data_IF_785093488108
#
_entry.id   IF_785093488108
#
_cell.length_a   1.000
_cell.length_b   1.000
_cell.length_c   1.000
_cell.angle_alpha   90.00
_cell.angle_beta   90.00
_cell.angle_gamma   90.00
#
_symmetry.space_group_name_H-M   'P 1'
#
loop_
_entity.id
_entity.type
_entity.pdbx_description
1 polymer ?
#
# COMPACT_ATOMS: atom_id res chain seq x y z
N UNK A 1 19.35 -36.31 10.72
CA UNK A 1 18.93 -35.44 9.06
C UNK A 1 18.51 -34.31 9.20
N UNK A 2 19.95 -33.78 8.93
CA UNK A 2 20.03 -32.17 7.76
C UNK A 2 19.51 -31.58 7.39
N UNK A 3 18.77 -30.37 6.96
CA UNK A 3 17.98 -29.63 5.85
C UNK A 3 18.62 -28.87 5.31
N UNK A 4 20.21 -28.27 4.90
CA UNK A 4 20.98 -27.42 4.35
C UNK A 4 20.29 -26.69 3.28
N UNK A 5 19.96 -27.21 2.48
CA UNK A 5 19.42 -26.45 1.35
C UNK A 5 18.01 -26.25 1.48
N UNK A 6 16.96 -26.26 2.58
CA UNK A 6 16.25 -25.39 3.29
C UNK A 6 16.46 -24.08 4.28
N UNK A 7 17.46 -24.25 4.56
CA UNK A 7 18.09 -23.63 5.43
C UNK A 7 18.66 -22.73 4.40
N UNK A 8 19.34 -22.91 3.46
CA UNK A 8 20.20 -21.54 2.65
C UNK A 8 18.57 -20.84 1.85
N UNK A 9 17.67 -21.36 1.64
CA UNK A 9 16.48 -21.09 0.75
C UNK A 9 15.64 -20.42 1.68
N UNK A 10 15.60 -20.59 2.55
CA UNK A 10 14.85 -19.47 3.61
C UNK A 10 15.54 -18.33 4.25
N UNK A 11 16.78 -18.47 4.32
CA UNK A 11 17.80 -17.41 4.80
C UNK A 11 18.33 -16.07 3.15
N UNK A 12 17.74 -17.09 2.46
CA UNK A 12 18.30 -16.27 1.06
C UNK A 12 16.46 -15.49 0.70
N UNK A 13 15.76 -16.43 0.97
CA UNK A 13 14.11 -15.60 0.62
C UNK A 13 14.30 -14.43 1.57
N UNK A 14 14.39 -14.05 2.88
CA UNK A 14 14.31 -13.21 3.77
C UNK A 14 15.30 -11.87 3.67
N UNK A 15 16.60 -12.10 2.65
CA UNK A 15 17.90 -11.44 2.84
C UNK A 15 17.43 -11.16 1.28
N UNK A 16 16.59 -11.34 0.46
CA UNK A 16 16.60 -10.86 -0.53
C UNK A 16 15.08 -10.60 -1.25
N UNK A 17 13.96 -11.48 -0.75
CA UNK A 17 12.73 -11.16 -1.05
C UNK A 17 11.51 -10.61 -0.22
N UNK A 18 12.59 -11.30 1.14
CA UNK A 18 11.63 -10.41 2.54
C UNK A 18 10.45 -11.33 2.47
N UNK A 19 9.81 -11.17 3.13
CA UNK A 19 8.59 -12.00 4.01
C UNK A 19 7.28 -10.89 5.19
N UNK A 20 6.26 -10.78 4.38
CA UNK A 20 5.26 -10.37 5.48
C UNK A 20 5.40 -11.53 6.97
N UNK A 21 4.90 -12.33 7.24
CA UNK A 21 4.59 -13.56 7.61
C UNK A 21 6.04 -14.68 7.35
N UNK A 22 7.00 -15.16 8.76
CA UNK A 22 7.38 -16.34 8.42
C UNK A 22 7.05 -17.10 9.46
N UNK A 23 6.65 -18.42 8.92
CA UNK A 23 5.31 -19.11 9.83
C UNK A 23 6.42 -20.68 10.09
N UNK A 24 6.31 -20.96 11.10
CA UNK A 24 6.82 -22.24 11.63
C UNK A 24 5.85 -23.12 12.02
N UNK A 25 5.63 -24.52 11.52
CA UNK A 25 4.87 -25.33 12.63
C UNK A 25 5.67 -26.64 12.40
N UNK A 26 5.84 -27.18 13.39
CA UNK A 26 6.63 -28.24 13.73
C UNK A 26 7.49 -28.34 15.00
N UNK A 27 8.50 -29.40 15.23
CA UNK A 27 9.06 -29.85 16.70
C UNK A 27 10.22 -28.58 16.36
N UNK A 28 10.55 -27.83 17.97
CA UNK A 28 11.75 -26.93 17.92
C UNK A 28 12.00 -27.48 19.02
N UNK A 29 13.72 -27.05 19.34
CA UNK A 29 14.15 -27.07 21.07
C UNK A 29 14.01 -25.65 21.36
N UNK A 30 14.74 -25.14 21.82
CA UNK A 30 15.24 -23.68 22.66
C UNK A 30 15.69 -22.85 21.38
N UNK A 31 16.99 -23.72 20.66
CA UNK A 31 18.12 -23.03 19.69
C UNK A 31 18.07 -23.60 18.45
N UNK A 32 16.63 -24.79 18.00
CA UNK A 32 16.68 -25.12 16.58
C UNK A 32 15.59 -25.38 16.32
N UNK A 33 14.64 -25.31 15.11
CA UNK A 33 13.91 -26.00 14.71
C UNK A 33 14.23 -27.25 14.19
N UNK A 34 13.30 -28.33 13.90
CA UNK A 34 13.68 -29.53 13.73
C UNK A 34 14.21 -29.91 12.26
N UNK A 35 15.10 -31.06 12.11
CA UNK A 35 16.11 -31.07 10.97
C UNK A 35 17.20 -30.00 10.85
N UNK A 36 17.08 -28.87 12.08
CA UNK A 36 17.82 -27.70 12.03
C UNK A 36 17.89 -27.12 10.62
N UNK A 37 16.67 -26.65 10.44
CA UNK A 37 16.16 -26.15 8.84
C UNK A 37 16.22 -24.41 9.53
N UNK A 38 16.50 -23.87 10.64
CA UNK A 38 16.64 -23.01 11.28
C UNK A 38 17.48 -22.71 12.62
N UNK A 39 18.83 -22.83 12.98
CA UNK A 39 19.02 -22.10 14.27
C UNK A 39 19.72 -21.15 14.87
N UNK A 40 19.99 -20.76 15.98
CA UNK A 40 20.98 -19.43 16.53
C UNK A 40 21.98 -19.68 15.84
N UNK A 41 22.48 -20.23 15.37
CA UNK A 41 23.98 -19.97 14.49
C UNK A 41 23.66 -19.66 13.34
N UNK A 42 22.41 -19.62 12.59
CA UNK A 42 22.20 -19.31 11.40
C UNK A 42 21.52 -17.15 11.43
N UNK A 43 21.48 -17.31 12.78
CA UNK A 43 20.79 -15.73 13.25
C UNK A 43 21.49 -14.81 12.57
N UNK A 44 22.72 -15.02 12.57
CA UNK A 44 24.14 -13.85 11.83
C UNK A 44 24.13 -14.36 10.51
N UNK A 45 23.79 -14.48 9.98
CA UNK A 45 23.26 -14.79 8.51
C UNK A 45 22.17 -14.11 7.79
N UNK A 46 21.59 -13.28 8.85
CA UNK A 46 20.54 -12.41 8.56
C UNK A 46 20.87 -11.23 8.48
N UNK A 47 20.05 -10.62 7.23
CA UNK A 47 20.68 -9.25 6.58
C UNK A 47 19.33 -8.26 6.14
N UNK A 48 18.34 -8.93 6.38
CA UNK A 48 16.76 -8.41 6.25
C UNK A 48 16.40 -7.47 6.88
N UNK A 49 17.52 -6.40 7.46
CA UNK A 49 17.26 -5.34 8.55
C UNK A 49 16.08 -3.97 7.88
N UNK A 50 15.73 -4.00 6.92
CA UNK A 50 14.78 -3.41 6.13
C UNK A 50 13.71 -4.03 5.47
N UNK A 51 13.57 -5.16 5.89
CA UNK A 51 12.36 -5.93 5.67
C UNK A 51 12.30 -7.47 6.86
N UNK A 52 11.81 -6.74 8.09
CA UNK A 52 11.82 -7.36 8.91
C UNK A 52 10.69 -8.39 8.82
N UNK A 53 10.27 -9.51 8.80
CA UNK A 53 8.85 -9.97 9.07
C UNK A 53 8.19 -10.45 10.35
N UNK A 54 6.78 -10.49 10.56
CA UNK A 54 6.48 -11.26 11.83
C UNK A 54 6.82 -12.40 11.66
N UNK A 55 7.16 -13.07 12.90
CA UNK A 55 7.39 -14.61 12.94
C UNK A 55 5.97 -15.30 14.17
N UNK A 56 5.64 -16.23 13.19
CA UNK A 56 4.46 -16.79 13.71
C UNK A 56 4.82 -18.52 13.98
N UNK A 57 5.78 -18.56 15.60
CA UNK A 57 6.33 -19.96 15.62
C UNK A 57 5.42 -20.94 16.26
N UNK A 58 4.68 -21.69 15.48
CA UNK A 58 3.79 -22.72 16.18
C UNK A 58 4.78 -23.78 16.28
N UNK A 59 5.24 -23.70 17.44
CA UNK A 59 5.98 -25.20 17.89
C UNK A 59 5.87 -25.03 19.88
N UNK A 60 6.92 -25.94 20.47
CA UNK A 60 6.30 -26.05 21.29
C UNK A 60 7.32 -25.40 22.65
N UNK A 61 8.57 -24.89 21.76
CA UNK A 61 9.82 -24.60 22.67
C UNK A 61 10.70 -23.00 22.22
N UNK A 62 10.90 -22.71 21.10
CA UNK A 62 11.42 -22.06 20.20
C UNK A 62 11.37 -20.08 21.16
N UNK A 63 10.46 -20.15 21.83
CA UNK A 63 10.55 -18.73 22.29
C UNK A 63 10.88 -18.63 23.73
N UNK A 64 11.25 -19.79 24.74
CA UNK A 64 11.80 -20.63 25.85
C UNK A 64 12.10 -18.89 26.96
N UNK A 65 10.74 -17.87 27.10
CA UNK A 65 10.69 -17.07 28.17
C UNK A 65 10.93 -17.18 29.14
N UNK A 66 10.15 -18.32 29.63
CA UNK A 66 10.14 -18.88 31.24
C UNK A 66 11.66 -18.78 31.92
N UNK A 67 12.71 -18.78 31.48
CA UNK A 67 13.92 -18.74 31.64
C UNK A 67 14.74 -16.97 30.75
N UNK A 68 14.51 -16.31 31.08
CA UNK A 68 14.88 -14.92 30.70
C UNK A 68 16.31 -14.76 30.48
N UNK A 69 16.97 -15.44 31.04
CA UNK A 69 18.43 -15.10 31.13
C UNK A 69 19.25 -16.24 30.19
N UNK A 70 18.39 -17.11 29.05
CA UNK A 70 18.57 -18.14 28.48
C UNK A 70 18.22 -17.42 27.22
N UNK A 71 19.07 -17.47 25.87
CA UNK A 71 18.84 -17.67 24.25
C UNK A 71 17.95 -18.45 23.97
N UNK A 72 17.04 -17.66 23.43
CA UNK A 72 16.15 -18.83 22.64
C UNK A 72 16.01 -17.80 21.04
N UNK A 73 15.85 -18.97 19.90
CA UNK A 73 15.93 -18.92 18.54
C UNK A 73 14.87 -17.69 18.44
N UNK A 74 13.57 -17.42 18.85
CA UNK A 74 13.15 -16.26 18.41
C UNK A 74 13.99 -15.18 19.02
N UNK A 75 13.93 -15.61 20.53
CA UNK A 75 14.91 -14.53 20.65
C UNK A 75 16.15 -13.56 20.47
N UNK A 76 16.97 -14.43 20.07
CA UNK A 76 18.15 -14.27 19.26
C UNK A 76 17.54 -13.28 17.59
N UNK A 77 16.41 -14.30 17.20
CA UNK A 77 16.06 -13.50 15.97
C UNK A 77 15.47 -12.13 15.95
N UNK A 78 14.52 -11.78 17.49
CA UNK A 78 14.28 -10.51 17.44
C UNK A 78 15.52 -9.09 18.36
N UNK A 79 16.69 -9.95 18.85
CA UNK A 79 17.58 -9.25 19.08
C UNK A 79 18.77 -8.93 17.53
N UNK A 80 19.05 -9.56 16.81
CA UNK A 80 19.56 -9.98 15.76
C UNK A 80 20.19 -8.28 15.46
N UNK A 81 21.27 -7.94 15.18
CA UNK A 81 21.51 -6.69 14.87
C UNK A 81 21.52 -6.63 13.51
N UNK A 82 20.77 -7.02 12.69
CA UNK A 82 21.63 -7.37 11.12
C UNK A 82 20.27 -7.46 10.64
N UNK A 83 19.23 -7.86 11.06
CA UNK A 83 18.04 -8.48 10.26
C UNK A 83 17.36 -9.08 11.39
N UNK A 84 16.12 -10.52 10.99
CA UNK A 84 15.57 -11.00 12.27
C UNK A 84 14.25 -10.86 12.03
N UNK A 85 13.79 -10.85 13.13
CA UNK A 85 12.09 -10.40 13.42
C UNK A 85 11.82 -9.40 13.61
N UNK A 86 10.51 -8.64 13.35
CA UNK A 86 10.19 -7.24 14.16
C UNK A 86 9.35 -7.53 14.84
N UNK A 87 8.26 -8.37 15.42
CA UNK A 87 8.04 -9.30 16.44
C UNK A 87 7.60 -11.12 15.96
N UNK A 88 7.07 -11.54 16.98
CA UNK A 88 6.75 -12.81 17.07
C UNK A 88 5.43 -13.46 17.94
N UNK A 89 4.63 -13.81 17.28
CA UNK A 89 3.81 -14.99 18.50
C UNK A 89 4.21 -16.20 18.17
N UNK A 90 4.56 -16.52 19.31
CA UNK A 90 5.73 -17.93 19.87
C UNK A 90 5.48 -17.74 21.33
N UNK A 91 5.43 -19.57 21.46
CA UNK A 91 5.65 -20.13 23.13
C UNK A 91 6.94 -19.45 24.01
N UNK A 92 6.23 -19.20 25.47
CA UNK A 92 7.23 -18.96 26.37
C UNK A 92 7.63 -20.37 26.82
N UNK A 93 7.34 -21.31 27.29
CA UNK A 93 7.97 -22.50 27.57
C UNK A 93 7.11 -24.26 26.56
N UNK A 94 7.34 -24.87 27.17
CA UNK A 94 6.50 -26.28 26.59
C UNK A 94 5.39 -26.23 27.06
N UNK A 95 4.65 -26.49 25.95
CA UNK A 95 3.10 -26.89 25.73
C UNK A 95 2.94 -28.06 25.14
N UNK A 96 1.45 -27.76 24.72
CA UNK A 96 0.78 -29.20 24.20
C UNK A 96 1.53 -29.07 22.85
N UNK A 97 1.75 -29.96 21.94
CA UNK A 97 2.19 -29.84 20.40
C UNK A 97 0.45 -29.55 19.41
N UNK A 98 -0.56 -29.76 20.22
CA UNK A 98 -2.10 -29.96 19.56
C UNK A 98 -2.82 -28.52 19.84
N UNK A 99 -3.38 -28.46 18.92
CA UNK A 99 -4.15 -27.31 18.97
C UNK A 99 -3.30 -25.94 18.02
N UNK A 100 -1.68 -25.67 17.79
CA UNK A 100 -1.40 -25.03 16.78
C UNK A 100 -1.96 -24.55 15.85
N UNK A 101 -2.85 -25.75 15.26
CA UNK A 101 -3.68 -25.54 14.32
C UNK A 101 -4.94 -24.34 14.44
N UNK A 102 -5.49 -24.44 15.43
CA UNK A 102 -6.55 -23.33 15.97
C UNK A 102 -5.90 -22.06 16.12
N UNK A 103 -5.00 -21.91 16.71
CA UNK A 103 -4.10 -20.73 16.94
C UNK A 103 -3.75 -20.31 15.42
N UNK A 104 -3.64 -20.90 14.74
CA UNK A 104 -3.02 -20.36 12.94
C UNK A 104 -4.05 -20.19 12.41
N UNK A 105 -5.30 -20.60 12.67
CA UNK A 105 -6.28 -20.65 12.07
C UNK A 105 -7.18 -19.21 12.27
N UNK A 106 -6.85 -18.64 13.66
CA UNK A 106 -7.23 -17.59 14.59
C UNK A 106 -6.90 -16.32 14.04
N UNK A 107 -5.43 -16.57 14.27
CA UNK A 107 -3.94 -15.31 13.33
C UNK A 107 -5.00 -15.04 12.40
N UNK A 108 -4.57 -16.20 11.15
CA UNK A 108 -4.80 -15.67 10.22
C UNK A 108 -6.43 -15.55 9.96
N UNK A 109 -6.93 -15.80 10.06
CA UNK A 109 -8.98 -14.91 10.03
C UNK A 109 -8.35 -13.83 10.50
N UNK A 110 -8.11 -13.57 11.29
CA UNK A 110 -8.23 -12.15 12.04
C UNK A 110 -7.48 -10.98 10.77
N UNK A 111 -6.07 -11.48 10.52
CA UNK A 111 -5.42 -10.88 9.74
C UNK A 111 -5.47 -10.78 8.19
N UNK A 112 -6.37 -12.17 7.82
CA UNK A 112 -6.36 -11.97 5.76
C UNK A 112 -7.89 -11.39 5.69
N UNK A 113 -8.80 -12.25 6.81
CA UNK A 113 -10.08 -12.38 6.30
C UNK A 113 -10.82 -11.21 7.31
N UNK A 114 -10.69 -11.21 8.50
CA UNK A 114 -11.19 -9.79 9.11
C UNK A 114 -10.25 -8.83 9.05
N UNK A 115 -9.34 -8.43 8.54
CA UNK A 115 -8.62 -7.24 8.13
C UNK A 115 -8.03 -6.58 9.12
N UNK A 116 -7.51 -7.39 10.35
CA UNK A 116 -7.03 -7.00 11.94
C UNK A 116 -5.82 -6.83 11.19
N UNK A 117 -5.30 -5.38 11.58
CA UNK A 117 -3.44 -5.39 11.55
C UNK A 117 -2.71 -5.10 12.63
N UNK A 118 -3.60 -4.41 13.60
CA UNK A 118 -3.11 -4.63 14.75
C UNK A 118 -2.54 -6.03 15.32
N UNK A 119 -0.97 -6.17 15.83
CA UNK A 119 -0.40 -7.34 15.84
C UNK A 119 -0.83 -7.75 17.44
N UNK A 120 -1.27 -6.61 17.77
CA UNK A 120 -1.52 -7.51 19.72
C UNK A 120 -3.66 -7.61 19.46
N UNK A 121 -3.97 -6.68 18.81
CA UNK A 121 -5.20 -7.94 18.46
C UNK A 121 -5.10 -9.13 17.31
N UNK A 122 -4.37 -8.95 16.40
CA UNK A 122 -4.38 -10.36 15.99
C UNK A 122 -3.94 -11.57 16.62
N UNK A 123 -2.85 -10.95 17.34
CA UNK A 123 -2.99 -12.39 18.91
C UNK A 123 -3.42 -12.87 19.37
N UNK A 124 -4.33 -11.26 20.09
CA UNK A 124 -5.75 -12.10 20.54
C UNK A 124 -6.70 -12.99 20.43
N UNK A 125 -7.19 -12.26 18.75
CA UNK A 125 -8.07 -13.26 18.27
C UNK A 125 -7.81 -14.55 17.65
N UNK A 126 -6.08 -14.58 17.81
CA UNK A 126 -6.15 -16.15 17.41
C UNK A 126 -6.17 -17.07 18.56
N UNK A 127 -5.67 -16.52 20.28
CA UNK A 127 -6.11 -16.50 21.68
C UNK A 127 -7.85 -17.21 21.89
N UNK A 128 -8.38 -16.75 21.43
CA UNK A 128 -10.28 -16.29 21.48
C UNK A 128 -10.37 -17.21 20.67
N UNK A 129 -9.73 -17.14 19.05
CA UNK A 129 -10.37 -18.75 18.43
C UNK A 129 -10.01 -19.67 19.14
N UNK A 130 -9.23 -19.84 19.73
CA UNK A 130 -8.55 -21.06 20.43
C UNK A 130 -9.37 -21.40 21.91
N UNK A 131 -9.57 -20.45 22.41
CA UNK A 131 -10.42 -20.74 23.35
C UNK A 131 -11.98 -21.07 22.97
N UNK A 132 -12.69 -20.70 22.08
CA UNK A 132 -13.71 -21.38 21.26
C UNK A 132 -13.34 -22.60 20.78
N UNK A 133 -12.40 -23.05 20.92
CA UNK A 133 -12.69 -24.79 20.45
C UNK A 133 -13.10 -25.51 21.93
N UNK A 134 -12.70 -24.82 22.46
CA UNK A 134 -12.82 -25.94 23.88
C UNK A 134 -12.10 -26.79 24.73
N UNK A 135 -10.24 -26.89 23.95
CA UNK A 135 -9.51 -27.32 24.40
C UNK A 135 -8.45 -26.57 24.05
N UNK A 136 -7.08 -27.38 24.75
CA UNK A 136 -5.92 -27.09 24.46
C UNK A 136 -5.65 -25.68 25.59
N UNK A 137 -6.04 -25.13 26.11
CA UNK A 137 -6.34 -23.94 27.21
C UNK A 137 -5.12 -23.99 27.43
N UNK A 138 -4.06 -24.78 27.44
CA UNK A 138 -2.49 -24.30 27.96
C UNK A 138 -1.81 -23.45 27.07
N UNK A 139 -2.10 -23.80 25.50
CA UNK A 139 -1.42 -22.76 24.59
C UNK A 139 -1.99 -20.86 25.07
N UNK A 140 -3.21 -21.01 25.65
CA UNK A 140 -3.30 -19.62 26.09
C UNK A 140 -2.52 -18.63 26.89
N UNK A 141 -1.96 -19.65 27.53
CA UNK A 141 -0.66 -19.46 28.85
C UNK A 141 0.46 -19.12 28.14
N UNK A 142 0.55 -20.54 27.04
CA UNK A 142 2.31 -20.90 26.75
C UNK A 142 2.75 -19.75 25.48
N UNK A 143 1.25 -19.18 25.18
CA UNK A 143 1.83 -18.83 23.54
C UNK A 143 1.88 -17.32 24.15
N UNK A 144 2.64 -16.50 23.35
CA UNK A 144 2.80 -14.86 23.64
C UNK A 144 3.15 -13.73 22.19
N UNK A 145 2.70 -12.65 22.55
CA UNK A 145 3.60 -11.85 21.52
C UNK A 145 4.90 -11.60 22.28
N UNK A 146 6.00 -11.28 21.24
CA UNK A 146 7.24 -10.84 21.74
C UNK A 146 7.43 -9.60 20.46
N UNK A 147 7.17 -8.42 21.09
CA UNK A 147 7.69 -7.01 20.07
C UNK A 147 6.51 -5.92 20.71
N UNK A 148 6.32 -5.20 19.90
CA UNK A 148 5.23 -3.83 20.42
C UNK A 148 4.16 -4.70 19.68
N UNK A 149 2.63 -4.74 20.93
CA UNK A 149 1.53 -4.80 20.15
C UNK A 149 0.69 -3.45 19.26
N UNK A 150 1.33 -2.67 19.90
CA UNK A 150 0.38 -1.33 18.19
C UNK A 150 1.28 -1.62 17.19
N UNK A 151 2.02 -2.52 16.75
CA UNK A 151 2.81 -3.21 15.22
C UNK A 151 1.58 -3.53 14.44
N UNK A 152 1.46 -1.93 12.99
CA UNK A 152 0.66 -2.30 12.32
C UNK A 152 1.16 -3.83 11.60
N UNK A 153 0.66 -4.75 11.23
CA UNK A 153 0.99 -5.83 9.85
C UNK A 153 0.12 -5.41 9.03
N UNK A 154 0.89 -5.13 7.98
CA UNK A 154 0.71 -4.47 6.73
C UNK A 154 0.46 -5.56 6.03
N UNK A 155 -0.83 -5.99 5.99
CA UNK A 155 -1.45 -7.13 4.88
C UNK A 155 -1.85 -6.76 3.51
N UNK A 156 -2.30 -5.69 3.45
CA UNK A 156 -2.57 -5.40 2.26
C UNK A 156 -1.63 -4.37 1.79
N UNK A 157 -0.59 -4.19 1.03
CA UNK A 157 0.09 -2.83 0.60
C UNK A 157 -1.13 -1.46 0.39
N UNK A 158 -1.40 -0.72 1.36
CA UNK A 158 -1.93 0.68 1.42
C UNK A 158 -1.03 1.28 0.58
N UNK A 159 -1.55 0.98 -0.91
CA UNK A 159 -0.83 1.38 -1.86
C UNK A 159 -0.86 3.27 -1.38
N UNK A 160 -0.17 3.81 -0.89
CA UNK A 160 0.47 5.31 -0.18
C UNK A 160 0.79 5.63 -1.85
N UNK A 161 0.24 6.46 -2.40
CA UNK A 161 0.27 7.04 -3.55
C UNK A 161 1.30 8.07 -3.50
N UNK A 162 2.55 7.98 -4.28
CA UNK A 162 3.31 8.59 -4.44
C UNK A 162 4.56 8.41 -2.98
N UNK A 163 4.34 7.27 -2.42
CA UNK A 163 5.39 6.92 -1.58
C UNK A 163 6.55 6.07 -2.00
N UNK A 164 7.95 6.96 -2.87
CA UNK A 164 9.11 6.35 -3.38
C UNK A 164 10.03 6.21 -2.79
N UNK A 165 9.86 5.63 -0.98
CA UNK A 165 11.03 5.61 -0.75
C UNK A 165 10.86 4.29 0.74
N UNK A 166 9.67 4.30 0.01
CA UNK A 166 9.08 2.65 1.12
C UNK A 166 8.30 2.96 2.13
N UNK A 167 8.37 3.91 2.64
CA UNK A 167 7.94 4.66 3.98
C UNK A 167 6.65 4.32 4.54
N UNK A 168 5.81 4.00 3.61
CA UNK A 168 4.41 4.35 4.21
C UNK A 168 3.71 5.54 3.75
N UNK A 169 4.55 6.64 3.51
CA UNK A 169 4.15 7.88 3.28
C UNK A 169 3.64 8.23 1.92
N UNK A 170 3.04 9.43 1.84
CA UNK A 170 2.77 9.92 0.26
C UNK A 170 3.90 11.14 0.66
N UNK A 171 4.94 10.87 0.00
CA UNK A 171 6.20 12.30 -0.75
C UNK A 171 5.38 13.06 -0.88
N UNK A 172 5.86 14.19 -0.10
CA UNK A 172 5.46 15.71 -0.84
C UNK A 172 6.22 15.67 -2.39
N UNK A 173 5.76 16.06 -3.03
CA UNK A 173 6.77 15.59 -4.42
C UNK A 173 6.09 16.79 -5.67
N UNK A 174 6.84 16.81 -6.49
CA UNK A 174 6.55 17.39 -7.87
C UNK A 174 7.29 17.24 -9.33
N UNK A 175 6.57 16.82 -10.20
CA UNK A 175 7.17 16.66 -11.52
C UNK A 175 7.18 18.11 -12.54
N UNK A 176 8.65 18.61 -12.93
CA UNK A 176 8.48 19.71 -13.47
C UNK A 176 7.79 19.32 -15.30
N UNK A 177 6.77 20.10 -16.02
CA UNK A 177 6.73 19.55 -16.87
C UNK A 177 7.69 20.28 -18.13
N UNK A 178 8.00 21.70 -17.87
CA UNK A 178 9.18 22.35 -18.52
C UNK A 178 10.21 21.76 -18.94
N UNK A 179 10.88 21.00 -18.02
CA UNK A 179 12.12 19.93 -18.55
C UNK A 179 12.19 18.58 -18.38
N UNK A 180 10.77 18.21 -17.24
CA UNK A 180 11.09 17.03 -17.31
C UNK A 180 11.43 16.09 -16.04
N UNK A 181 11.93 17.11 -15.17
CA UNK A 181 12.35 16.85 -13.94
C UNK A 181 11.42 16.19 -12.49
N UNK A 182 11.89 15.58 -11.93
CA UNK A 182 11.27 15.34 -10.52
C UNK A 182 11.81 15.31 -9.19
N UNK A 183 10.76 16.13 -8.34
CA UNK A 183 11.58 16.36 -7.09
C UNK A 183 10.84 15.94 -5.93
N UNK A 184 11.43 15.40 -5.11
CA UNK A 184 10.74 14.58 -3.79
C UNK A 184 11.31 15.68 -2.31
N UNK A 185 10.57 16.10 -1.66
CA UNK A 185 10.89 16.27 -0.29
C UNK A 185 12.05 15.33 0.53
N UNK A 186 11.90 14.50 0.39
CA UNK A 186 12.74 13.50 0.92
C UNK A 186 13.69 12.67 -0.08
N UNK A 187 13.61 12.84 -1.06
CA UNK A 187 14.09 11.77 -1.95
C UNK A 187 15.30 12.70 -2.78
N UNK A 188 15.02 14.10 -3.03
CA UNK A 188 15.43 14.88 -3.70
C UNK A 188 15.35 15.29 -4.77
N UNK A 189 15.97 14.97 -6.20
CA UNK A 189 15.26 15.36 -7.58
C UNK A 189 16.46 13.86 -8.29
N UNK A 190 15.64 13.86 -9.41
CA UNK A 190 15.95 13.03 -10.08
C UNK A 190 15.18 13.56 -12.56
N UNK A 191 16.00 13.21 -12.96
CA UNK A 191 16.00 13.77 -14.38
C UNK A 191 15.22 12.43 -14.81
N UNK A 192 14.17 12.45 -14.91
CA UNK A 192 13.62 11.43 -16.13
C UNK A 192 12.25 11.53 -16.69
N UNK A 193 12.53 11.81 -17.80
CA UNK A 193 11.34 12.61 -18.77
C UNK A 193 12.16 13.76 -19.47
N UNK A 194 10.99 14.21 -19.96
CA UNK A 194 11.50 15.33 -20.57
C UNK A 194 9.77 16.44 -20.84
N UNK A 195 10.18 17.36 -21.85
CA UNK A 195 8.88 18.28 -22.29
C UNK A 195 7.80 18.00 -22.92
N UNK A 196 6.69 17.96 -22.39
CA UNK A 196 5.24 17.14 -22.95
C UNK A 196 4.96 15.58 -22.35
N UNK A 197 5.70 15.09 -21.68
CA UNK A 197 5.47 14.13 -20.91
C UNK A 197 4.97 14.18 -19.77
N UNK A 198 4.08 12.59 -19.36
CA UNK A 198 2.91 13.04 -18.42
C UNK A 198 3.81 12.00 -17.00
N UNK A 199 3.73 12.89 -16.06
CA UNK A 199 3.76 11.95 -14.70
C UNK A 199 3.15 10.92 -14.50
N UNK A 200 3.49 9.35 -14.06
CA UNK A 200 2.38 8.48 -14.20
C UNK A 200 3.09 7.41 -12.68
N UNK A 201 3.53 8.21 -11.55
CA UNK A 201 4.05 7.38 -10.73
C UNK A 201 2.90 6.14 -10.26
N UNK A 202 3.63 4.68 -9.83
CA UNK A 202 2.78 3.87 -9.70
C UNK A 202 3.83 2.53 -9.17
N UNK A 203 3.28 1.66 -8.94
CA UNK A 203 3.98 0.16 -8.31
C UNK A 203 4.39 -0.95 -9.40
N UNK A 204 5.61 -0.54 -10.33
CA UNK A 204 5.10 -1.23 -11.68
C UNK A 204 5.91 -2.42 -11.49
N UNK A 205 7.16 -2.60 -10.89
CA UNK A 205 7.97 -4.06 -10.47
C UNK A 205 7.29 -4.72 -9.58
N UNK A 206 6.77 -4.33 -8.51
CA UNK A 206 6.18 -5.14 -7.46
C UNK A 206 7.01 -5.09 -6.07
N UNK A 207 7.73 -3.89 -5.99
CA UNK A 207 8.02 -4.33 -4.37
C UNK A 207 7.89 -3.58 -3.53
N UNK A 208 6.58 -2.42 -3.43
CA UNK A 208 5.61 -1.47 -2.70
C UNK A 208 5.72 -0.59 -3.36
N UNK A 209 7.06 0.02 -3.35
CA UNK A 209 7.55 1.49 -3.90
C UNK A 209 6.93 1.85 -4.64
N UNK A 210 6.67 3.46 -4.94
CA UNK A 210 6.19 4.03 -5.94
C UNK A 210 7.73 4.21 -6.90
N UNK A 211 7.19 3.50 -8.23
CA UNK A 211 8.34 4.02 -9.18
C UNK A 211 8.13 5.16 -10.16
N UNK A 212 9.15 6.11 -10.59
CA UNK A 212 9.01 6.98 -11.10
C UNK A 212 9.03 6.48 -12.78
N UNK A 213 7.89 6.77 -13.25
CA UNK A 213 7.52 6.54 -14.23
C UNK A 213 6.65 7.75 -14.86
N UNK A 214 7.13 7.37 -16.95
CA UNK A 214 6.87 8.63 -17.34
C UNK A 214 5.66 8.12 -18.29
N UNK A 215 4.67 8.74 -19.39
CA UNK A 215 3.72 7.84 -20.27
C UNK A 215 4.44 9.55 -21.56
N UNK A 216 4.14 9.04 -22.93
CA UNK A 216 4.41 10.19 -23.64
C UNK A 216 3.52 10.20 -24.73
N UNK A 217 2.61 10.84 -24.45
CA UNK A 217 2.04 10.83 -25.45
C UNK A 217 2.07 11.15 -27.05
N UNK A 218 2.87 11.72 -26.81
CA UNK A 218 3.57 12.12 -28.90
C UNK A 218 3.42 10.34 -29.14
N UNK A 219 3.85 9.09 -28.57
CA UNK A 219 4.12 8.23 -28.96
C UNK A 219 3.37 6.89 -28.49
N UNK A 220 2.77 7.36 -27.21
CA UNK A 220 1.78 6.03 -26.55
C UNK A 220 2.97 5.38 -25.96
N UNK A 221 4.14 5.84 -25.40
CA UNK A 221 5.08 4.65 -24.69
C UNK A 221 5.10 5.34 -23.50
N UNK A 222 5.33 3.85 -22.57
CA UNK A 222 5.74 4.10 -21.20
C UNK A 222 6.98 4.28 -20.92
N UNK A 223 7.69 4.81 -19.56
CA UNK A 223 9.27 4.52 -19.52
C UNK A 223 9.12 4.70 -18.08
N UNK A 224 9.01 3.60 -17.31
CA UNK A 224 9.39 3.21 -15.88
C UNK A 224 11.09 3.18 -15.75
N UNK A 225 11.69 3.94 -14.73
CA UNK A 225 12.98 4.38 -14.24
C UNK A 225 13.53 2.81 -14.05
N UNK A 226 14.63 2.63 -14.76
CA UNK A 226 15.07 1.54 -14.77
C UNK A 226 14.56 0.16 -15.52
N UNK A 227 13.83 0.42 -16.32
CA UNK A 227 12.59 -0.80 -16.87
C UNK A 227 13.12 -0.11 -18.85
N UNK A 228 12.32 -1.54 -19.64
CA UNK A 228 12.15 -1.19 -20.95
C UNK A 228 11.02 -1.02 -21.01
N UNK A 229 11.22 0.44 -21.90
CA UNK A 229 10.09 1.19 -22.56
C UNK A 229 9.07 0.27 -23.17
N UNK A 230 7.49 0.51 -22.73
CA UNK A 230 6.35 -0.91 -23.12
C UNK A 230 5.73 0.49 -24.22
N UNK A 231 5.46 0.06 -24.72
CA UNK A 231 4.27 1.22 -26.08
C UNK A 231 2.49 0.30 -25.76
N UNK A 232 1.93 1.34 -25.02
CA UNK A 232 0.41 0.49 -24.74
C UNK A 232 0.18 1.79 -24.40
N UNK A 233 -1.23 2.23 -25.46
CA UNK A 233 -1.61 3.56 -25.85
C UNK A 233 -1.83 4.26 -27.13
N UNK A 234 -2.03 5.27 -27.29
CA UNK A 234 -2.17 6.51 -28.23
C UNK A 234 -1.95 7.73 -27.89
N UNK A 235 -1.78 8.90 -28.72
CA UNK A 235 -1.86 9.99 -28.62
C UNK A 235 -3.45 10.87 -28.18
N UNK A 236 -3.30 11.91 -27.34
CA UNK A 236 -4.35 12.02 -26.85
C UNK A 236 -5.26 11.09 -25.79
N UNK A 237 -4.65 9.98 -25.14
CA UNK A 237 -4.79 8.84 -24.32
C UNK A 237 -4.32 9.49 -22.86
N UNK A 238 -5.14 9.10 -21.73
CA UNK A 238 -4.80 9.80 -20.20
C UNK A 238 -4.17 8.40 -19.44
N UNK A 239 -3.22 8.30 -19.03
CA UNK A 239 -2.66 7.06 -18.50
C UNK A 239 -3.75 7.47 -17.45
N UNK A 240 -3.48 5.91 -16.70
CA UNK A 240 -4.57 5.30 -15.70
C UNK A 240 -3.86 4.16 -14.92
N UNK A 241 -2.65 4.15 -14.48
CA UNK A 241 -2.05 3.09 -13.80
C UNK A 241 -2.60 2.82 -12.47
N UNK A 242 -2.72 1.37 -12.23
CA UNK A 242 -3.43 1.24 -11.09
C UNK A 242 -3.30 -0.54 -11.25
N UNK A 243 -3.27 -1.21 -10.18
CA UNK A 243 -3.66 -2.86 -10.04
C UNK A 243 -5.03 -3.64 -10.26
N UNK A 244 -5.37 -2.97 -11.21
CA UNK A 244 -6.81 -4.05 -11.67
C UNK A 244 -6.52 -5.21 -11.96
N UNK A 245 -6.00 -6.11 -11.49
CA UNK A 245 -5.98 -7.66 -11.69
C UNK A 245 -5.64 -8.30 -10.41
N UNK A 246 -5.14 -7.58 -8.93
CA UNK A 246 -4.93 -7.74 -7.97
C UNK A 246 -3.39 -8.64 -7.54
N UNK A 247 -2.60 -8.49 -8.25
CA UNK A 247 -1.16 -8.79 -8.25
C UNK A 247 -0.21 -7.79 -7.19
N UNK A 248 -0.51 -7.45 -6.93
CA UNK A 248 0.25 -5.92 -6.09
C UNK A 248 1.14 -5.39 -7.30
N UNK A 249 0.98 -4.98 -8.71
CA UNK A 249 1.64 -4.82 -9.69
C UNK A 249 0.53 -3.31 -10.21
N UNK A 250 0.96 -2.40 -10.35
CA UNK A 250 0.15 -1.05 -11.45
C UNK A 250 0.26 -1.91 -12.94
N UNK A 251 -0.96 -1.78 -13.18
CA UNK A 251 -0.74 -1.99 -15.01
C UNK A 251 -0.90 -0.71 -15.67
N UNK A 252 0.12 -0.55 -16.96
CA UNK A 252 -0.30 -0.08 -17.90
C UNK A 252 -1.78 0.39 -18.81
N UNK A 253 -2.54 0.79 -18.22
CA UNK A 253 -3.63 1.37 -18.39
C UNK A 253 -4.19 2.68 -19.28
N UNK A 254 -4.98 2.78 -19.85
CA UNK A 254 -5.40 4.33 -20.88
C UNK A 254 -6.64 4.47 -21.00
N UNK A 255 -7.21 5.44 -20.11
CA UNK A 255 -8.54 5.90 -20.83
C UNK A 255 -8.23 6.46 -21.95
N UNK A 256 -9.06 6.40 -22.94
CA UNK A 256 -9.42 7.08 -24.46
C UNK A 256 -10.33 8.28 -24.18
N UNK A 257 -10.12 9.58 -24.07
CA UNK A 257 -11.47 10.60 -23.90
C UNK A 257 -12.61 10.37 -25.00
N UNK A 258 -11.70 10.53 -26.26
CA UNK A 258 -12.52 10.83 -27.39
C UNK A 258 -13.83 9.68 -28.04
N UNK A 259 -13.67 8.73 -27.08
CA UNK A 259 -14.94 7.56 -26.83
C UNK A 259 -15.22 7.05 -25.59
N UNK A 260 -14.23 7.69 -24.64
CA UNK A 260 -14.46 6.97 -23.31
C UNK A 260 -14.36 5.46 -23.13
N UNK A 261 -13.12 4.87 -23.66
CA UNK A 261 -12.78 3.29 -24.16
C UNK A 261 -12.06 3.10 -22.76
N UNK A 262 -11.72 1.85 -22.40
CA UNK A 262 -10.47 1.61 -21.48
C UNK A 262 -9.47 0.47 -22.06
N UNK A 263 -8.11 0.68 -22.23
CA UNK A 263 -7.30 -0.29 -22.41
C UNK A 263 -6.17 -0.33 -21.44
N UNK A 264 -6.94 -1.54 -20.66
CA UNK A 264 -5.53 -2.11 -19.83
C UNK A 264 -4.62 -3.00 -20.21
N UNK A 265 -3.44 -3.28 -19.88
CA UNK A 265 -2.86 -4.39 -20.68
C UNK A 265 -2.84 -5.85 -19.72
N UNK A 266 -2.70 -6.81 -20.53
CA UNK A 266 -3.07 -8.30 -19.80
C UNK A 266 -4.70 -8.62 -19.96
N UNK A 267 -5.45 -7.48 -20.10
CA UNK A 267 -7.13 -7.40 -20.03
C UNK A 267 -7.60 -7.40 -20.97
N UNK A 268 -9.24 -8.43 -21.13
CA UNK A 268 -9.61 -7.69 -22.84
C UNK A 268 -10.14 -6.30 -22.74
N UNK A 269 -10.69 -5.72 -23.65
CA UNK A 269 -11.03 -4.30 -24.45
C UNK A 269 -12.57 -4.40 -23.51
N UNK A 270 -12.63 -2.67 -22.92
CA UNK A 270 -13.54 -2.42 -22.29
C UNK A 270 -14.26 -1.10 -22.40
N UNK A 271 -15.15 -1.30 -23.63
CA UNK A 271 -16.18 -0.29 -24.25
C UNK A 271 -17.07 0.48 -23.22
N UNK A 272 -16.58 1.08 -22.39
CA UNK A 272 -17.34 1.79 -21.16
C UNK A 272 -16.68 3.37 -20.51
N UNK A 273 -17.55 4.13 -20.83
CA UNK A 273 -17.49 5.60 -20.37
C UNK A 273 -17.96 5.80 -21.85
N UNK A 274 -18.20 7.72 -22.03
CA UNK A 274 -18.57 8.80 -22.78
C UNK A 274 -17.43 9.82 -23.10
N UNK A 275 -17.38 10.94 -23.73
CA UNK A 275 -16.69 11.58 -23.93
C UNK A 275 -16.86 12.56 -23.24
N UNK A 276 -15.65 13.30 -22.46
CA UNK A 276 -16.07 14.21 -21.28
C UNK A 276 -16.56 13.63 -19.75
N UNK A 277 -16.33 12.29 -19.84
CA UNK A 277 -16.04 11.58 -18.34
C UNK A 277 -14.60 11.85 -18.08
N UNK A 278 -14.79 11.76 -16.91
CA UNK A 278 -13.24 12.14 -15.86
C UNK A 278 -13.12 10.31 -15.23
N UNK A 279 -11.69 9.95 -15.84
CA UNK A 279 -11.25 8.64 -15.22
C UNK A 279 -11.16 8.48 -13.94
N UNK A 280 -11.61 7.51 -12.58
CA UNK A 280 -11.01 7.76 -11.38
C UNK A 280 -11.23 6.32 -10.66
N UNK A 281 -9.98 5.45 -11.04
CA UNK A 281 -10.26 4.11 -10.72
C UNK A 281 -9.52 4.09 -9.14
N UNK A 282 -10.31 3.28 -8.45
CA UNK A 282 -9.97 3.37 -6.97
C UNK A 282 -10.48 1.97 -6.19
N UNK A 283 -10.04 1.56 -5.49
CA UNK A 283 -10.94 0.25 -5.17
C UNK A 283 -11.75 0.78 -3.88
N UNK A 284 -13.04 1.34 -4.32
CA UNK A 284 -14.44 0.76 -4.12
C UNK A 284 -14.94 -0.39 -3.30
N UNK A 285 -14.49 -1.29 -3.51
CA UNK A 285 -15.31 -2.61 -2.42
C UNK A 285 -14.32 -2.94 -1.72
N UNK A 286 -12.78 -2.58 -1.30
CA UNK A 286 -11.96 -2.98 -0.77
C UNK A 286 -11.63 -4.44 -0.88
N UNK A 287 -11.48 -5.11 -2.25
CA UNK A 287 -10.71 -6.53 -2.77
C UNK A 287 -9.52 -6.23 -2.57
N UNK A 288 -8.66 -5.30 -3.02
CA UNK A 288 -7.39 -5.12 -2.99
C UNK A 288 -7.26 -4.88 -4.67
N UNK A 289 -8.08 -4.33 -5.26
CA UNK A 289 -8.21 -4.64 -7.03
C UNK A 289 -8.53 -2.87 -7.20
N UNK A 290 -8.12 -2.16 -8.07
CA UNK A 290 -8.67 -0.60 -8.88
C UNK A 290 -9.65 -1.26 -9.37
N UNK A 291 -11.04 -0.42 -9.31
CA UNK A 291 -12.26 -0.75 -10.12
C UNK A 291 -12.44 0.43 -11.25
N UNK A 292 -12.46 0.11 -11.82
CA UNK A 292 -12.92 0.82 -13.10
C UNK A 292 -13.63 1.67 -13.00
N UNK A 293 -13.33 3.06 -12.78
CA UNK A 293 -14.90 3.82 -12.34
C UNK A 293 -14.69 5.24 -13.49
N UNK A 294 -15.69 6.05 -13.91
CA UNK A 294 -15.91 7.41 -14.14
C UNK A 294 -16.65 8.30 -13.07
N UNK A 295 -16.65 9.36 -13.24
CA UNK A 295 -17.01 10.71 -12.97
C UNK A 295 -17.93 11.19 -14.07
N UNK A 296 -19.17 11.67 -14.39
CA UNK A 296 -19.73 12.46 -15.19
C UNK A 296 -19.96 14.15 -14.73
N UNK A 297 -19.66 15.33 -14.94
CA UNK A 297 -19.63 16.36 -14.66
C UNK A 297 -21.18 16.93 -15.01
N UNK A 298 -21.34 16.56 -16.22
CA UNK A 298 -22.32 16.96 -16.86
C UNK A 298 -23.79 16.46 -16.13
N UNK A 299 -23.38 15.23 -15.30
CA UNK A 299 -24.95 14.98 -14.21
C UNK A 299 -24.58 14.88 -13.00
N UNK A 300 -23.22 14.92 -12.60
CA UNK A 300 -22.83 14.68 -11.05
C UNK A 300 -23.01 13.35 -10.98
N UNK A 301 -22.25 12.04 -11.56
CA UNK A 301 -22.74 10.85 -10.87
C UNK A 301 -21.58 10.49 -11.46
N UNK A 302 -21.17 9.20 -10.61
CA UNK A 302 -20.15 8.27 -10.16
C UNK A 302 -20.39 6.95 -10.96
N UNK A 303 -20.07 6.27 -12.27
CA UNK A 303 -20.24 5.25 -12.29
C UNK A 303 -19.45 4.48 -12.22
N UNK A 304 -19.00 3.19 -11.42
CA UNK A 304 -18.50 2.15 -10.99
C UNK A 304 -18.34 1.05 -11.71
N UNK A 305 -17.74 0.31 -12.77
CA UNK A 305 -17.90 -0.82 -13.26
C UNK A 305 -18.84 -1.89 -12.76
N UNK A 306 -19.48 -2.71 -13.03
CA UNK A 306 -19.96 -3.56 -12.56
C UNK A 306 -21.10 -3.32 -11.56
N UNK A 307 -21.23 -1.91 -11.39
CA UNK A 307 -22.42 -0.95 -9.66
C UNK A 307 -23.27 -0.51 -10.59
N UNK A 308 -24.40 -0.10 -9.24
CA UNK A 308 -25.36 0.84 -9.76
C UNK A 308 -24.72 2.43 -9.91
N UNK A 309 -25.39 3.00 -10.60
CA UNK A 309 -24.81 4.92 -10.95
C UNK A 309 -25.05 5.39 -9.45
N UNK A 310 -23.77 5.89 -8.83
CA UNK A 310 -24.07 6.71 -7.67
C UNK A 310 -24.24 8.46 -8.28
N UNK A 311 -25.34 8.87 -7.50
CA UNK A 311 -25.66 10.61 -7.59
C UNK A 311 -24.74 11.53 -6.56
N UNK A 312 -23.26 11.66 -6.50
CA UNK A 312 -22.70 12.31 -5.57
C UNK A 312 -21.65 13.49 -6.58
N UNK A 313 -21.71 14.81 -6.72
CA UNK A 313 -21.18 15.69 -6.73
C UNK A 313 -22.24 16.55 -8.07
N UNK A 314 -21.50 17.65 -7.95
CA UNK A 314 -22.03 18.60 -9.09
C UNK A 314 -21.09 19.30 -10.53
N UNK A 315 -21.67 19.86 -11.10
CA UNK A 315 -20.79 20.60 -12.20
C UNK A 315 -19.52 21.55 -11.49
N UNK A 316 -18.44 20.65 -12.57
CA UNK A 316 -16.75 21.20 -12.18
C UNK A 316 -16.42 20.80 -10.65
N UNK A 317 -16.98 19.91 -9.83
CA UNK A 317 -16.46 19.25 -9.05
C UNK A 317 -15.07 17.98 -9.57
N UNK A 318 -14.06 17.98 -9.16
CA UNK A 318 -13.03 17.27 -9.11
C UNK A 318 -13.46 15.99 -8.64
N UNK A 319 -12.96 14.52 -8.99
CA UNK A 319 -13.40 13.78 -8.20
C UNK A 319 -11.92 13.36 -7.11
N UNK A 320 -12.14 13.11 -6.47
CA UNK A 320 -10.61 12.32 -5.36
C UNK A 320 -10.90 11.46 -4.81
N UNK A 321 -11.39 10.48 -5.06
CA UNK A 321 -11.35 8.91 -4.55
C UNK A 321 -10.17 8.94 -3.63
N UNK A 322 -10.18 8.22 -2.39
CA UNK A 322 -9.75 7.78 -1.35
C UNK A 322 -9.87 6.89 -0.34
N UNK A 323 -9.49 5.96 0.68
CA UNK A 323 -10.10 5.44 1.26
C UNK A 323 -9.90 6.77 2.88
N UNK A 324 -10.91 7.44 3.37
CA UNK A 324 -10.70 8.77 4.10
C UNK A 324 -11.35 8.35 5.66
N UNK A 325 -11.83 7.44 5.70
CA UNK A 325 -12.17 6.71 7.04
C UNK A 325 -11.43 5.66 7.48
N UNK A 326 -10.46 4.85 7.08
CA UNK A 326 -9.66 4.06 6.92
C UNK A 326 -10.00 2.56 7.20
N UNK A 327 -11.36 2.08 6.54
CA UNK A 327 -12.26 1.05 6.36
C UNK A 327 -11.41 -0.05 5.44
N UNK A 328 -10.18 0.50 4.77
CA UNK A 328 -10.46 -0.64 3.61
C UNK A 328 -10.95 -0.14 2.17
N UNK A 329 -12.16 0.46 2.00
CA UNK A 329 -12.63 0.69 0.93
C UNK A 329 -12.45 1.84 0.49
N UNK A 330 -11.81 2.53 -1.10
CA UNK A 330 -11.75 4.10 -1.73
C UNK A 330 -13.28 4.68 -1.75
N UNK A 331 -13.44 5.78 -0.76
CA UNK A 331 -14.63 6.34 -0.98
C UNK A 331 -14.54 7.15 -2.22
N UNK A 332 -16.30 7.53 -2.30
CA UNK A 332 -16.72 7.96 -3.57
C UNK A 332 -16.55 9.61 -2.71
N UNK A 333 -15.29 10.49 -3.37
CA UNK A 333 -15.21 11.96 -2.67
C UNK A 333 -15.21 12.81 -4.17
N UNK A 334 -15.55 14.26 -3.88
CA UNK A 334 -15.25 15.33 -4.15
C UNK A 334 -14.90 16.17 -4.00
N UNK A 335 -13.55 16.99 -4.53
CA UNK A 335 -13.21 18.77 -4.18
C UNK A 335 -13.84 19.70 -5.56
N UNK A 336 -14.27 20.63 -4.58
CA UNK A 336 -15.26 21.43 -5.44
C UNK A 336 -14.31 23.04 -5.65
N UNK A 337 -13.74 23.25 -6.38
CA UNK A 337 -13.09 24.62 -7.01
C UNK A 337 -13.43 25.61 -6.46
N UNK A 338 -14.71 25.54 -6.24
CA UNK A 338 -15.21 27.42 -6.67
C UNK A 338 -15.35 28.11 -5.19
N UNK A 339 -15.71 26.64 -4.59
CA UNK A 339 -15.42 27.40 -2.52
C UNK A 339 -14.26 26.21 -1.48
N UNK A 340 -13.54 25.52 -2.30
CA UNK A 340 -12.05 25.21 -1.89
C UNK A 340 -13.05 23.90 -0.49
N UNK A 341 -14.21 23.66 -0.69
CA UNK A 341 -14.84 22.22 0.31
C UNK A 341 -14.64 20.49 -0.46
N UNK A 342 -14.25 19.69 0.24
CA UNK A 342 -14.44 18.74 0.03
C UNK A 342 -16.02 18.02 0.39
N UNK A 343 -16.18 16.59 -0.45
CA UNK A 343 -17.48 16.20 0.17
C UNK A 343 -17.42 14.50 -0.43
N UNK A 344 -16.94 14.24 0.67
CA UNK A 344 -16.80 13.02 1.15
C UNK A 344 -18.28 11.69 1.05
N UNK A 345 -18.66 11.24 0.20
CA UNK A 345 -20.00 10.36 0.56
C UNK A 345 -19.67 9.59 1.88
N UNK A 346 -21.13 9.55 2.72
CA UNK A 346 -21.54 9.24 4.00
C UNK A 346 -20.65 9.89 4.80
N UNK A 347 -19.93 11.06 5.01
CA UNK A 347 -19.49 11.75 5.81
C UNK A 347 -20.34 13.41 5.69
N UNK A 348 -19.32 14.28 6.35
CA UNK A 348 -19.88 15.67 6.82
C UNK A 348 -18.74 15.90 6.21
N UNK A 349 -18.88 17.40 5.43
CA UNK A 349 -18.91 17.90 4.47
C UNK A 349 -17.13 18.88 4.98
N UNK A 350 -16.42 18.90 4.12
CA UNK A 350 -14.69 19.60 5.08
C UNK A 350 -14.30 20.73 4.29
N UNK A 351 -14.24 22.02 5.16
CA UNK A 351 -14.21 23.02 4.42
C UNK A 351 -12.32 23.13 4.44
N UNK A 352 -11.69 22.55 3.53
CA UNK A 352 -10.26 22.72 4.00
C UNK A 352 -9.28 23.15 2.62
N UNK A 353 -9.82 24.66 1.72
CA UNK A 353 -9.35 24.85 0.76
C UNK A 353 -9.75 26.58 0.52
N UNK A 354 -9.18 27.20 -0.84
CA UNK A 354 -9.39 28.44 -1.16
C UNK A 354 -9.91 28.28 -2.88
N UNK A 355 -10.80 28.86 -3.49
CA UNK A 355 -10.80 29.10 -4.83
C UNK A 355 -9.55 29.28 -5.63
N UNK A 356 -8.91 27.99 -6.39
CA UNK A 356 -7.39 28.35 -6.66
C UNK A 356 -6.81 27.16 -6.57
N UNK A 357 -6.54 26.67 -5.33
CA UNK A 357 -6.29 25.58 -4.60
C UNK A 357 -6.01 24.37 -5.70
N UNK A 358 -5.11 23.32 -5.30
CA UNK A 358 -5.21 22.23 -6.20
C UNK A 358 -5.50 21.59 -4.89
N UNK A 359 -6.69 19.93 -5.57
CA UNK A 359 -6.30 19.17 -4.47
C UNK A 359 -5.32 18.11 -4.01
N UNK A 360 -4.54 17.63 -3.23
CA UNK A 360 -3.65 17.07 -3.45
C UNK A 360 -3.78 15.80 -2.18
N UNK A 361 -4.48 15.19 -2.47
CA UNK A 361 -4.63 13.71 -1.23
C UNK A 361 -3.93 13.06 -1.46
N UNK A 362 -3.48 12.35 -0.32
CA UNK A 362 -2.99 11.25 -0.07
C UNK A 362 -2.46 10.90 1.56
N UNK A 363 -1.93 9.85 2.14
CA UNK A 363 -1.56 9.55 3.62
C UNK A 363 -0.51 9.93 3.49
N UNK A 364 -0.44 11.26 4.19
CA UNK A 364 1.10 12.24 4.73
C UNK A 364 1.38 11.73 5.90
N UNK A 365 0.64 10.48 7.19
CA UNK A 365 1.17 10.59 8.15
C UNK A 365 1.05 8.85 8.55
N UNK A 366 1.39 8.51 7.72
CA UNK A 366 1.27 6.69 7.86
C UNK A 366 0.17 6.11 8.17
N UNK A 367 -1.26 6.46 8.85
CA UNK A 367 -2.05 5.77 9.28
C UNK A 367 -2.84 4.92 8.51
N UNK A 368 -2.73 5.09 7.00
CA UNK A 368 -3.78 4.52 6.13
C UNK A 368 -5.06 4.85 5.96
N UNK A 369 -5.31 5.93 6.19
CA UNK A 369 -6.30 6.86 5.97
C UNK A 369 -5.80 7.97 4.48
N UNK A 370 -6.47 8.19 3.45
CA UNK A 370 -6.07 9.46 3.04
C UNK A 370 -6.12 10.77 3.49
N UNK A 371 -5.57 11.88 3.93
CA UNK A 371 -5.44 12.91 4.08
C UNK A 371 -6.09 14.12 3.39
N UNK A 372 -7.06 14.79 3.80
CA UNK A 372 -7.54 16.02 2.65
C UNK A 372 -5.94 16.82 3.00
N UNK A 373 -5.82 17.28 1.59
CA UNK A 373 -4.65 18.28 1.56
C UNK A 373 -4.76 18.78 0.21
N UNK A 374 -4.19 20.41 0.07
CA UNK A 374 -4.36 20.85 -0.44
C UNK A 374 -3.11 21.69 -0.79
N UNK A 375 -2.78 21.66 -2.50
CA UNK A 375 -1.49 23.04 -2.72
C UNK A 375 -1.82 23.97 -3.07
N UNK A 376 -1.62 25.26 -2.67
CA UNK A 376 -1.81 26.40 -3.21
C UNK A 376 -0.89 27.56 -4.10
N UNK A 377 -1.07 27.30 -5.08
CA UNK A 377 0.35 27.47 -6.62
C UNK A 377 0.69 29.44 -5.98
N UNK A 378 -0.52 29.72 -5.11
CA UNK A 378 -0.66 30.92 -5.07
C UNK A 378 0.30 32.24 -4.25
N UNK A 379 0.93 30.93 -3.36
CA UNK A 379 2.18 31.16 -2.24
C UNK A 379 2.72 30.36 -1.82
N UNK A 380 2.75 29.45 -3.10
CA UNK A 380 3.60 27.81 -3.02
C UNK A 380 4.03 27.07 -1.94
N UNK A 381 2.69 27.09 -0.66
CA UNK A 381 2.33 26.44 0.41
C UNK A 381 1.69 24.58 -0.02
N UNK A 382 1.95 23.89 0.48
CA UNK A 382 1.17 22.62 0.59
C UNK A 382 0.27 22.80 2.29
N UNK A 383 -0.57 22.62 2.30
CA UNK A 383 -1.44 22.63 3.57
C UNK A 383 -2.07 21.61 3.28
N UNK A 384 -1.42 19.92 4.48
CA UNK A 384 -2.32 18.80 4.84
C UNK A 384 -3.06 19.15 6.08
N UNK A 385 -4.37 19.01 5.97
CA UNK A 385 -4.86 18.52 7.25
C UNK A 385 -4.57 18.13 8.17
N UNK A 386 -4.26 19.32 9.40
CA UNK A 386 -3.24 18.47 10.96
C UNK A 386 -1.82 18.66 10.91
N UNK A 387 -1.69 19.09 10.01
CA UNK A 387 0.11 19.08 9.82
C UNK A 387 0.32 20.47 9.29
N UNK A 388 1.56 21.15 9.61
CA UNK A 388 2.30 22.32 10.04
C UNK A 388 1.87 22.60 8.37
N UNK A 389 1.71 23.47 7.84
CA UNK A 389 2.00 24.14 6.03
C UNK A 389 3.26 24.32 5.71
N UNK A 390 3.92 23.47 4.55
CA UNK A 390 5.15 23.35 3.84
C UNK A 390 5.30 24.06 2.78
N UNK A 391 6.45 25.42 2.80
CA UNK A 391 6.61 25.94 1.74
C UNK A 391 7.53 25.01 0.74
N UNK A 392 6.98 24.29 -0.21
CA UNK A 392 7.81 23.53 -1.18
C UNK A 392 6.95 23.66 -2.17
N UNK A 393 7.07 24.48 -3.34
CA UNK A 393 6.64 24.63 -4.77
C UNK A 393 7.11 25.22 -5.73
N UNK A 394 7.50 24.98 -6.81
CA UNK A 394 7.47 26.26 -7.67
C UNK A 394 6.32 26.36 -9.11
N UNK A 395 6.00 27.36 -9.43
CA UNK A 395 4.45 27.64 -10.25
C UNK A 395 5.05 26.77 -11.65
N UNK A 396 4.44 25.96 -11.78
CA UNK A 396 3.78 25.39 -13.06
C UNK A 396 4.52 23.87 -13.17
N UNK A 397 5.42 23.65 -11.78
CA UNK A 397 4.99 21.87 -11.13
C UNK A 397 3.68 21.43 -11.13
N UNK A 398 3.71 20.09 -11.72
CA UNK A 398 2.39 19.03 -11.61
C UNK A 398 2.92 18.63 -9.86
N UNK A 399 1.68 18.80 -9.09
CA UNK A 399 1.85 18.04 -7.94
C UNK A 399 1.85 16.71 -7.72
N UNK A 400 2.14 15.98 -6.88
CA UNK A 400 1.63 14.09 -7.35
C UNK A 400 1.55 14.35 -5.87
N UNK A 401 0.48 12.94 -5.48
CA UNK A 401 0.06 12.09 -6.35
C UNK A 401 -0.68 12.29 -7.44
N UNK A 402 -1.67 13.66 -7.52
CA UNK A 402 -2.86 14.16 -8.31
C UNK A 402 -3.02 13.35 -9.59
N UNK A 403 -4.02 12.81 -10.27
CA UNK A 403 -4.46 12.66 -11.54
C UNK A 403 -4.69 13.67 -12.51
N UNK A 404 -4.39 13.28 -13.67
CA UNK A 404 -4.88 14.36 -14.74
C UNK A 404 -6.29 14.49 -14.26
N UNK A 405 -6.95 15.61 -14.10
CA UNK A 405 -8.02 15.43 -12.96
C UNK A 405 -9.04 16.06 -14.41
N UNK A 406 -8.79 16.55 -15.10
CA UNK A 406 -10.26 16.46 -16.25
C UNK A 406 -9.60 15.71 -17.61
N UNK A 407 -8.61 14.81 -17.55
CA UNK A 407 -8.87 13.88 -18.43
C UNK A 407 -8.78 14.78 -20.20
N UNK A 408 -7.99 15.57 -20.07
CA UNK A 408 -7.50 16.33 -21.01
C UNK A 408 -6.49 15.59 -21.95
N UNK A 409 -5.72 14.99 -21.25
CA UNK A 409 -4.17 14.79 -21.45
C UNK A 409 -3.14 15.37 -21.25
N UNK A 410 -3.08 16.76 -20.53
CA UNK A 410 -2.40 17.75 -20.29
C UNK A 410 -1.93 17.60 -19.24
N UNK A 411 -1.01 17.95 -18.59
CA UNK A 411 -0.26 18.04 -16.88
C UNK A 411 -0.88 19.57 -16.26
N UNK A 412 -1.82 20.51 -16.93
CA UNK A 412 -2.14 22.04 -16.66
C UNK A 412 -3.56 22.30 -17.21
N UNK A 413 -5.07 21.85 -16.53
CA UNK A 413 -5.82 22.84 -16.49
C UNK A 413 -7.23 21.68 -16.95
#
# INVERSE_FOLDING_TARGET
NLCPAATTALINELNNSGALLMTYAGHATVDYWAHNVLTTNDVPRLTNITKLPVGLSLDCHDGYWIYPERPSLVGDLLRASNGGYIGAFAPTGEGNSSGHNSLAKGFYQALITDNTTDFGAVTLASKLFLYGTGNNYDLLHTFTLFGDPALQIQTSPNRTMADFNGDGDTDVSVYRPSNGRWFSMDEGQIQWGRTGDLPVPGNYDGDGDTDIAIFRPSNGKWYVYGETPIKWGAAGDVPMPCDYNGDGIDEFAVYRPTNGNWYIQGQSFIPWGIPNDIPAPADYDGDGTCDIAIYRPSNGKWYIYGQAPVKWGALDDIPVPGDYDGDGDDDIAVYRPSNGNWYIMGQSFVSWGLPGDIPVPGDYNENGEIDIAILRPSNGKWYILGLSPLKWYVAGDYPLPVRDTNADGDAHH
#
